data_IF_308857851519
#
_entry.id   IF_308857851519
#
_cell.length_a   1.000
_cell.length_b   1.000
_cell.length_c   1.000
_cell.angle_alpha   90.00
_cell.angle_beta   90.00
_cell.angle_gamma   90.00
#
_symmetry.space_group_name_H-M   'P 1'
#
loop_
_entity.id
_entity.type
_entity.pdbx_description
1 polymer ?
#
# COMPACT_ATOMS: atom_id res chain seq x y z
N UNK A 1 14.11 -25.94 -26.46
CA UNK A 1 13.85 -25.15 -25.72
C UNK A 1 12.76 -23.55 -25.83
N UNK A 2 11.16 -23.84 -25.05
CA UNK A 2 10.63 -22.45 -25.08
C UNK A 2 11.33 -21.60 -24.14
N UNK A 3 11.47 -20.03 -24.67
CA UNK A 3 12.01 -19.21 -24.14
C UNK A 3 10.68 -18.63 -23.33
N UNK A 4 10.75 -18.62 -22.35
CA UNK A 4 10.25 -18.00 -20.84
C UNK A 4 10.09 -16.86 -20.73
N UNK A 5 9.32 -15.77 -20.85
CA UNK A 5 9.96 -14.46 -20.52
C UNK A 5 10.29 -14.41 -19.00
N UNK A 6 11.62 -14.00 -18.82
CA UNK A 6 12.12 -13.66 -17.51
C UNK A 6 11.34 -12.73 -16.70
N UNK A 7 11.27 -12.86 -15.27
CA UNK A 7 10.54 -12.34 -14.85
C UNK A 7 10.61 -11.18 -14.63
N UNK A 8 10.25 -9.76 -14.35
CA UNK A 8 10.71 -8.53 -14.36
C UNK A 8 11.61 -7.80 -12.86
N UNK A 9 11.30 -8.55 -12.21
CA UNK A 9 12.38 -8.43 -10.77
C UNK A 9 13.08 -9.70 -10.32
N UNK A 10 13.90 -10.04 -11.30
CA UNK A 10 14.80 -11.07 -11.50
C UNK A 10 15.72 -10.86 -10.25
N UNK A 11 16.42 -9.98 -9.74
CA UNK A 11 17.05 -9.87 -8.49
C UNK A 11 16.35 -9.00 -7.22
N UNK A 12 14.77 -9.42 -6.96
CA UNK A 12 14.14 -9.18 -5.78
C UNK A 12 15.22 -8.82 -4.65
N UNK A 13 16.09 -9.33 -4.45
CA UNK A 13 16.68 -9.30 -3.31
C UNK A 13 18.18 -8.41 -3.66
N UNK A 14 18.36 -7.72 -4.67
CA UNK A 14 19.27 -6.64 -4.85
C UNK A 14 19.50 -5.74 -3.67
N UNK A 15 20.79 -5.33 -3.36
CA UNK A 15 20.97 -4.45 -2.38
C UNK A 15 19.93 -3.26 -2.10
N UNK A 16 19.89 -2.30 -4.12
CA UNK A 16 18.91 -1.47 -3.40
C UNK A 16 17.56 -1.52 -3.35
N UNK A 17 17.01 -3.00 -3.45
CA UNK A 17 15.57 -3.41 -3.37
C UNK A 17 15.72 -3.68 -1.67
N UNK A 18 16.73 -4.08 -1.19
CA UNK A 18 16.66 -4.31 0.26
C UNK A 18 16.89 -2.79 1.24
N UNK A 19 17.26 -1.83 0.44
CA UNK A 19 16.74 -0.46 0.86
C UNK A 19 15.99 0.20 1.20
N UNK A 20 15.79 0.07 0.00
CA UNK A 20 14.04 0.45 -0.68
C UNK A 20 12.90 -0.66 0.25
N UNK A 21 13.08 -1.34 0.39
CA UNK A 21 12.32 -2.09 1.70
C UNK A 21 12.28 -1.81 3.45
N UNK A 22 14.32 -1.40 2.97
CA UNK A 22 14.15 -0.61 4.88
C UNK A 22 13.74 0.47 5.25
N UNK A 23 13.79 1.71 4.08
CA UNK A 23 12.85 2.96 4.04
C UNK A 23 11.40 2.61 4.27
N UNK A 24 10.50 1.86 4.06
CA UNK A 24 9.36 1.27 4.26
C UNK A 24 9.13 0.44 5.90
N UNK A 25 10.20 -0.01 5.87
CA UNK A 25 10.02 -0.50 7.38
C UNK A 25 9.73 0.86 8.39
N UNK A 26 11.05 1.29 8.00
CA UNK A 26 11.18 2.60 9.01
C UNK A 26 9.64 3.86 9.18
N UNK A 27 9.24 3.81 7.94
CA UNK A 27 7.78 4.55 7.59
C UNK A 27 6.98 3.81 8.42
N UNK A 28 7.25 2.75 8.24
CA UNK A 28 5.70 1.62 8.86
C UNK A 28 6.03 2.35 10.50
N UNK A 29 6.83 1.77 10.94
CA UNK A 29 7.53 2.20 12.36
C UNK A 29 6.83 3.23 12.72
N UNK A 30 7.19 4.32 11.96
CA UNK A 30 6.97 6.12 12.47
C UNK A 30 5.64 6.11 12.12
N UNK A 31 4.85 5.21 11.36
CA UNK A 31 3.22 5.20 11.40
C UNK A 31 2.46 5.25 12.37
N UNK A 32 2.82 3.54 12.89
CA UNK A 32 2.52 3.49 14.35
C UNK A 32 1.97 4.67 15.19
N UNK A 33 3.17 5.43 15.52
CA UNK A 33 2.77 6.30 16.53
C UNK A 33 1.85 7.92 16.05
N UNK A 34 2.11 8.03 14.77
CA UNK A 34 1.43 9.44 14.15
C UNK A 34 0.40 9.01 13.80
N UNK A 35 -0.18 7.45 13.53
CA UNK A 35 -1.71 7.30 12.49
C UNK A 35 -2.78 7.62 13.56
N UNK A 36 -2.51 7.81 15.12
CA UNK A 36 -3.44 7.85 15.87
C UNK A 36 -4.10 9.02 16.34
N UNK A 37 -3.48 10.54 15.30
CA UNK A 37 -3.74 11.75 15.04
C UNK A 37 -5.34 11.19 14.05
N UNK A 38 -5.20 10.31 13.36
CA UNK A 38 -6.49 10.50 12.09
C UNK A 38 -8.05 9.76 13.41
N UNK A 39 -7.49 9.45 14.48
CA UNK A 39 -8.30 8.92 15.64
C UNK A 39 -7.87 7.57 16.22
N UNK A 40 -8.54 7.33 18.08
CA UNK A 40 -8.44 6.31 18.58
C UNK A 40 -8.71 4.79 18.56
N UNK A 41 -9.08 5.18 17.14
CA UNK A 41 -9.39 3.47 16.39
C UNK A 41 -8.41 3.33 15.96
N UNK A 42 -7.33 4.36 15.70
CA UNK A 42 -6.30 4.07 14.60
C UNK A 42 -5.02 3.01 15.22
N UNK A 43 -5.16 3.60 16.56
CA UNK A 43 -3.86 3.13 17.67
C UNK A 43 -3.49 1.59 17.34
N UNK A 44 -2.25 1.76 17.30
CA UNK A 44 -1.49 0.12 17.30
C UNK A 44 -1.56 -0.31 18.25
N UNK A 45 -1.83 -1.73 18.52
CA UNK A 45 -1.08 -2.41 19.59
C UNK A 45 0.19 -2.95 19.57
N UNK A 46 0.70 -3.25 20.98
CA UNK A 46 1.92 -3.75 20.95
C UNK A 46 2.67 -5.16 20.29
N UNK A 47 1.63 -5.61 19.79
CA UNK A 47 2.16 -6.69 19.50
C UNK A 47 2.55 -6.50 17.60
N UNK A 48 1.68 -4.80 17.21
CA UNK A 48 2.17 -5.15 15.81
C UNK A 48 3.24 -3.95 15.82
N UNK A 49 3.21 -3.52 17.23
CA UNK A 49 4.65 -2.52 17.20
C UNK A 49 5.90 -3.50 17.12
N UNK A 50 5.97 -4.87 17.49
CA UNK A 50 6.82 -5.62 17.81
C UNK A 50 7.10 -5.76 15.97
N UNK A 51 6.05 -6.21 15.78
CA UNK A 51 6.49 -7.02 14.37
C UNK A 51 6.69 -5.83 13.41
N UNK A 52 6.32 -4.26 13.63
CA UNK A 52 7.11 -3.45 12.93
C UNK A 52 9.02 -3.49 13.20
N UNK A 53 9.55 -3.46 14.69
CA UNK A 53 10.70 -3.92 14.92
C UNK A 53 11.67 -4.95 14.47
N UNK A 54 10.82 -6.08 14.38
CA UNK A 54 11.16 -7.29 13.50
C UNK A 54 11.78 -6.97 12.37
N UNK A 55 10.28 -6.03 11.66
CA UNK A 55 10.84 -5.87 10.25
C UNK A 55 11.73 -4.83 9.81
N UNK A 56 12.17 -4.38 10.38
CA UNK A 56 13.77 -3.58 10.67
C UNK A 56 14.93 -4.86 10.40
N UNK A 57 14.74 -5.65 10.74
CA UNK A 57 15.85 -7.18 10.95
C UNK A 57 15.53 -7.78 9.15
N UNK A 58 14.17 -8.35 9.57
CA UNK A 58 14.17 -8.81 8.39
C UNK A 58 12.70 -7.97 7.09
N UNK A 59 13.54 -7.14 6.65
CA UNK A 59 12.77 -5.89 5.46
C UNK A 59 11.67 -6.52 4.98
N UNK A 60 10.48 -6.26 4.79
CA UNK A 60 9.06 -6.63 3.65
C UNK A 60 8.03 -7.51 4.69
N UNK A 61 8.13 -7.67 5.95
CA UNK A 61 7.42 -8.00 6.94
C UNK A 61 6.25 -7.35 7.09
N UNK A 62 6.94 -6.25 7.70
CA UNK A 62 6.03 -5.14 8.23
C UNK A 62 4.90 -4.19 7.82
N UNK A 63 4.92 -4.32 6.47
CA UNK A 63 3.59 -4.18 5.41
C UNK A 63 2.22 -5.14 5.28
N UNK A 64 2.77 -5.83 5.94
CA UNK A 64 1.79 -6.73 5.76
C UNK A 64 0.34 -7.15 6.96
N UNK A 65 -0.10 -6.30 7.87
CA UNK A 65 -1.20 -6.89 8.84
C UNK A 65 -2.12 -6.47 8.47
N UNK A 66 -3.24 -7.18 8.74
CA UNK A 66 -4.23 -6.87 8.68
C UNK A 66 -5.03 -5.86 8.71
N UNK A 67 -4.72 -4.72 9.81
CA UNK A 67 -5.08 -4.20 10.16
C UNK A 67 -4.59 -2.96 9.69
N UNK A 68 -3.55 -2.86 8.75
CA UNK A 68 -3.15 -1.96 7.86
C UNK A 68 -4.29 -1.47 6.80
N UNK A 69 -4.76 -2.69 5.94
CA UNK A 69 -5.56 -3.16 5.04
C UNK A 69 -7.15 -2.27 5.47
N UNK A 70 -7.05 -2.74 6.80
CA UNK A 70 -8.67 -1.76 7.59
C UNK A 70 -8.37 -0.35 7.50
N UNK A 71 -6.89 0.15 8.21
CA UNK A 71 -6.78 1.45 7.75
C UNK A 71 -6.72 2.28 6.82
N UNK A 72 -6.45 1.79 5.85
CA UNK A 72 -6.38 2.28 4.62
C UNK A 72 -7.82 2.62 3.60
N UNK A 73 -8.51 1.25 3.98
CA UNK A 73 -9.90 1.29 3.40
C UNK A 73 -10.51 2.72 4.41
N UNK A 74 -10.21 3.15 5.58
CA UNK A 74 -10.79 3.73 6.24
C UNK A 74 -10.67 5.36 6.12
N UNK A 75 -9.33 5.33 6.02
CA UNK A 75 -9.15 6.46 5.37
C UNK A 75 -9.02 7.22 3.68
N UNK A 76 -9.27 6.31 3.07
CA UNK A 76 -9.56 6.31 1.68
C UNK A 76 -10.45 7.24 1.13
N UNK A 77 -10.48 8.25 0.43
CA UNK A 77 -11.66 8.79 0.07
C UNK A 77 -12.83 8.26 -0.32
N UNK A 78 -13.71 8.91 0.28
CA UNK A 78 -15.32 8.23 -0.20
C UNK A 78 -15.83 8.34 -1.94
N UNK A 79 -14.58 9.23 -2.50
CA UNK A 79 -15.38 9.19 -4.13
C UNK A 79 -14.77 7.80 -4.62
N UNK A 80 -13.57 7.16 -3.81
CA UNK A 80 -13.05 6.01 -4.59
C UNK A 80 -14.38 4.86 -4.54
N UNK A 81 -15.32 5.18 -3.78
CA UNK A 81 -16.56 3.86 -3.71
C UNK A 81 -17.71 4.83 -4.64
N UNK A 82 -17.76 5.70 -4.70
CA UNK A 82 -18.66 6.39 -6.21
C UNK A 82 -18.50 5.72 -7.13
N UNK A 83 -19.95 5.45 -8.08
CA UNK A 83 -19.43 4.44 -9.31
C UNK A 83 -19.06 5.56 -10.26
N UNK A 84 -18.35 5.60 -11.31
CA UNK A 84 -17.61 6.53 -11.88
C UNK A 84 -18.64 6.84 -13.25
N UNK A 85 -19.21 8.35 -12.48
CA UNK A 85 -19.77 8.99 -13.36
C UNK A 85 -19.81 9.39 -14.94
N UNK A 86 -20.16 8.01 -15.75
CA UNK A 86 -19.32 8.07 -17.42
C UNK A 86 -19.83 9.26 -17.85
N UNK A 87 -19.12 10.19 -17.47
CA UNK A 87 -19.25 11.28 -18.54
C UNK A 87 -19.39 11.00 -19.98
N UNK A 88 -20.63 10.87 -19.93
CA UNK A 88 -21.24 10.60 -21.89
C UNK A 88 -20.89 11.90 -22.49
N UNK A 89 -19.28 11.98 -22.98
CA UNK A 89 -18.80 13.00 -23.63
C UNK A 89 -19.85 13.47 -24.95
N UNK A 90 -20.15 14.29 -25.02
CA UNK A 90 -21.27 15.36 -25.90
C UNK A 90 -20.56 14.84 -26.95
N UNK A 91 -19.69 14.17 -27.87
CA UNK A 91 -18.88 13.80 -28.62
C UNK A 91 -19.71 12.40 -28.94
N UNK A 92 -20.68 11.81 -28.39
CA UNK A 92 -20.89 10.54 -28.81
C UNK A 92 -22.80 11.12 -29.31
N UNK A 93 -22.61 12.26 -29.70
CA UNK A 93 -24.31 12.83 -30.14
C UNK A 93 -23.84 13.06 -31.54
N UNK A 94 -23.00 13.74 -31.94
CA UNK A 94 -22.33 14.35 -32.42
C UNK A 94 -21.75 13.46 -34.13
N UNK A 95 -21.38 12.08 -33.51
CA UNK A 95 -21.73 10.89 -34.87
C UNK A 95 -22.72 10.25 -35.01
N UNK A 96 -24.31 10.88 -34.76
CA UNK A 96 -25.32 10.25 -35.08
C UNK A 96 -26.18 11.41 -35.92
N UNK A 97 -25.60 12.55 -36.04
CA UNK A 97 -25.67 13.60 -37.36
C UNK A 97 -25.19 13.65 -38.56
#
# INVERSE_FOLDING_TARGET
MQVVEEEPNKNYFSIWSVFLMMINAVQELIRSFTIVKEGSDYQEGWLLIVFRVIGLVVPGIPAHCPQDYVNSTRLGSPEAFLPQRRQTSTDDVALLL
#
